data_IF_019471501121
#
_entry.id   IF_019471501121
#
_cell.length_a   1.000
_cell.length_b   1.000
_cell.length_c   1.000
_cell.angle_alpha   90.00
_cell.angle_beta   90.00
_cell.angle_gamma   90.00
#
_symmetry.space_group_name_H-M   'P 1'
#
loop_
_entity.id
_entity.type
_entity.pdbx_description
1 polymer ?
#
# COMPACT_ATOMS: atom_id res chain seq x y z
N UNK A 1 -16.41 -78.09 -39.80
CA UNK A 1 -16.94 -76.40 -40.23
C UNK A 1 -15.97 -75.59 -39.47
N UNK A 2 -14.94 -74.53 -39.97
CA UNK A 2 -14.08 -73.99 -39.29
C UNK A 2 -14.86 -72.15 -39.56
N UNK A 3 -15.16 -71.38 -38.59
CA UNK A 3 -15.30 -70.40 -38.14
C UNK A 3 -14.10 -70.14 -37.74
N UNK A 4 -13.51 -68.95 -38.95
CA UNK A 4 -12.04 -68.07 -38.17
C UNK A 4 -12.86 -67.00 -37.90
N UNK A 5 -12.78 -66.45 -37.06
CA UNK A 5 -12.97 -65.62 -36.29
C UNK A 5 -11.75 -64.62 -36.52
N UNK A 6 -11.69 -64.08 -37.85
CA UNK A 6 -10.81 -62.76 -37.99
C UNK A 6 -11.00 -61.39 -37.56
N UNK A 7 -10.15 -61.43 -35.81
CA UNK A 7 -10.52 -60.29 -35.31
C UNK A 7 -9.46 -59.39 -36.28
N UNK A 8 -9.75 -58.50 -36.80
CA UNK A 8 -9.02 -57.71 -37.59
C UNK A 8 -8.65 -56.56 -36.52
N UNK A 9 -7.44 -56.23 -36.03
CA UNK A 9 -6.81 -55.31 -35.63
C UNK A 9 -7.04 -54.26 -36.14
N UNK A 10 -8.55 -53.25 -36.05
CA UNK A 10 -8.92 -52.25 -36.82
C UNK A 10 -7.68 -51.15 -36.28
N UNK A 11 -7.14 -50.11 -37.15
CA UNK A 11 -6.29 -49.03 -36.96
C UNK A 11 -7.22 -48.32 -35.48
N UNK A 12 -8.29 -49.08 -34.66
CA UNK A 12 -8.71 -48.02 -33.53
C UNK A 12 -7.54 -47.43 -32.62
N UNK A 13 -6.51 -47.95 -32.07
CA UNK A 13 -5.31 -47.67 -32.13
C UNK A 13 -4.41 -46.38 -31.96
N UNK A 14 -5.06 -46.25 -33.56
CA UNK A 14 -4.56 -45.33 -34.57
C UNK A 14 -5.48 -43.95 -34.42
N UNK A 15 -6.39 -43.90 -34.65
CA UNK A 15 -7.71 -43.18 -34.24
C UNK A 15 -7.76 -42.36 -32.89
N UNK A 16 -7.39 -43.15 -32.09
CA UNK A 16 -7.19 -43.10 -30.60
C UNK A 16 -6.33 -42.12 -30.15
N UNK A 17 -4.84 -41.99 -31.02
CA UNK A 17 -4.21 -41.52 -30.83
C UNK A 17 -4.33 -39.66 -31.26
N UNK A 18 -5.03 -39.39 -32.56
CA UNK A 18 -5.44 -38.80 -33.19
C UNK A 18 -6.49 -37.91 -32.34
N UNK A 19 -7.76 -38.32 -31.79
CA UNK A 19 -8.72 -37.97 -30.86
C UNK A 19 -7.95 -37.43 -29.78
N UNK A 20 -7.11 -38.25 -28.87
CA UNK A 20 -6.37 -37.14 -27.88
C UNK A 20 -5.40 -36.07 -28.31
N UNK A 21 -5.06 -36.52 -29.25
CA UNK A 21 -4.10 -35.11 -29.93
C UNK A 21 -4.64 -34.23 -30.05
N UNK A 22 -5.98 -34.35 -30.43
CA UNK A 22 -7.01 -33.34 -30.78
C UNK A 22 -7.59 -32.42 -29.73
N UNK A 23 -7.66 -33.75 -28.94
CA UNK A 23 -8.17 -33.53 -27.52
C UNK A 23 -7.15 -32.14 -26.55
N UNK A 24 -6.14 -32.65 -26.90
CA UNK A 24 -4.92 -31.66 -25.93
C UNK A 24 -5.23 -30.26 -26.90
N UNK A 25 -4.98 -30.35 -28.43
CA UNK A 25 -4.79 -28.95 -28.36
C UNK A 25 -6.41 -28.14 -27.96
N UNK A 26 -7.96 -28.39 -27.99
CA UNK A 26 -8.66 -28.32 -27.73
C UNK A 26 -8.62 -27.67 -26.66
N UNK A 27 -7.77 -28.57 -25.59
CA UNK A 27 -7.66 -28.34 -24.10
C UNK A 27 -6.57 -26.97 -23.58
N UNK A 28 -5.61 -26.92 -24.36
CA UNK A 28 -4.64 -25.85 -24.45
C UNK A 28 -5.50 -24.32 -24.97
N UNK A 29 -6.16 -24.51 -26.08
CA UNK A 29 -6.78 -23.48 -26.61
C UNK A 29 -7.81 -23.17 -25.49
N UNK A 30 -8.48 -23.59 -24.85
CA UNK A 30 -9.19 -23.46 -23.42
C UNK A 30 -8.49 -22.59 -22.69
N UNK A 31 -7.57 -23.53 -22.20
CA UNK A 31 -6.70 -22.72 -21.19
C UNK A 31 -5.89 -21.39 -21.73
N UNK A 32 -5.62 -20.85 -22.84
CA UNK A 32 -5.35 -19.63 -23.28
C UNK A 32 -6.24 -18.61 -23.43
N UNK A 33 -7.26 -18.95 -23.84
CA UNK A 33 -8.65 -18.25 -23.78
C UNK A 33 -8.88 -18.06 -22.00
N UNK A 34 -8.86 -18.43 -21.38
CA UNK A 34 -8.91 -18.77 -19.98
C UNK A 34 -8.36 -17.69 -18.94
N UNK A 35 -7.04 -17.88 -19.32
CA UNK A 35 -5.73 -17.11 -18.86
C UNK A 35 -5.56 -16.03 -19.76
N UNK A 36 -6.50 -15.00 -20.76
CA UNK A 36 -6.66 -13.81 -21.23
C UNK A 36 -7.63 -13.25 -20.65
N UNK A 37 -8.64 -14.17 -20.34
CA UNK A 37 -10.01 -13.63 -19.81
C UNK A 37 -9.72 -13.44 -18.23
N UNK A 38 -8.62 -13.80 -17.22
CA UNK A 38 -8.67 -13.64 -16.27
C UNK A 38 -7.53 -12.55 -16.48
N UNK A 39 -6.45 -12.56 -16.93
CA UNK A 39 -5.52 -10.96 -17.12
C UNK A 39 -6.54 -9.64 -17.41
N UNK A 40 -7.53 -10.23 -18.08
CA UNK A 40 -8.40 -8.78 -18.49
C UNK A 40 -9.22 -8.74 -17.06
N UNK A 41 -10.13 -9.85 -16.44
CA UNK A 41 -10.20 -9.14 -15.49
C UNK A 41 -9.46 -8.65 -14.12
N UNK A 42 -7.76 -9.13 -14.28
CA UNK A 42 -7.11 -8.69 -13.29
C UNK A 42 -6.83 -6.91 -13.73
N UNK A 43 -6.64 -7.03 -14.63
CA UNK A 43 -6.43 -5.50 -15.68
C UNK A 43 -7.69 -4.24 -15.11
N UNK A 44 -8.71 -5.14 -15.31
CA UNK A 44 -9.85 -4.18 -14.83
C UNK A 44 -9.80 -3.64 -12.87
N UNK A 45 -9.65 -4.51 -12.01
CA UNK A 45 -10.18 -4.79 -10.88
C UNK A 45 -7.98 -3.68 -10.88
N UNK A 46 -7.34 -3.84 -11.51
CA UNK A 46 -6.15 -2.70 -11.16
C UNK A 46 -6.64 -0.95 -11.30
N UNK A 47 -7.08 -1.26 -12.41
CA UNK A 47 -7.73 -0.18 -13.15
C UNK A 47 -8.61 0.84 -11.79
N UNK A 48 -9.95 -0.19 -11.35
CA UNK A 48 -10.50 0.39 -10.39
C UNK A 48 -9.67 1.00 -8.83
N UNK A 49 -8.47 0.27 -8.74
CA UNK A 49 -8.22 0.24 -7.36
C UNK A 49 -7.27 1.59 -7.73
N UNK A 50 -6.67 1.61 -9.09
CA UNK A 50 -5.48 2.91 -9.42
C UNK A 50 -6.80 4.59 -9.29
N UNK A 51 -7.75 4.12 -9.33
CA UNK A 51 -8.72 5.25 -9.75
C UNK A 51 -9.60 5.73 -8.30
N UNK A 52 -9.48 4.84 -7.50
CA UNK A 52 -10.09 4.99 -5.89
C UNK A 52 -8.46 5.59 -5.45
N UNK A 53 -7.67 4.83 -5.55
CA UNK A 53 -6.45 5.83 -4.92
C UNK A 53 -6.49 7.41 -5.23
N UNK A 54 -6.34 7.74 -6.47
CA UNK A 54 -6.30 8.70 -7.47
C UNK A 54 -7.19 9.51 -6.10
N UNK A 55 -8.72 9.24 -6.14
CA UNK A 55 -9.64 9.77 -5.40
C UNK A 55 -9.45 10.15 -4.17
N UNK A 56 -9.13 9.36 -3.78
CA UNK A 56 -8.59 9.16 -2.22
C UNK A 56 -7.60 10.57 -1.78
N UNK A 57 -6.49 10.13 -2.88
CA UNK A 57 -5.17 11.05 -2.63
C UNK A 57 -5.64 12.84 -3.09
N UNK A 58 -6.53 12.96 -3.79
CA UNK A 58 -7.33 14.06 -4.31
C UNK A 58 -8.05 14.46 -3.01
N UNK A 59 -8.85 13.59 -2.45
CA UNK A 59 -9.97 13.92 -1.30
C UNK A 59 -8.70 14.21 -0.02
N UNK A 60 -7.75 13.66 0.40
CA UNK A 60 -6.97 13.74 1.40
C UNK A 60 -6.15 15.48 1.07
N UNK A 61 -5.83 15.91 -0.12
CA UNK A 61 -4.88 17.07 -0.33
C UNK A 61 -5.90 18.12 -0.34
N UNK A 62 -7.23 17.95 -0.46
CA UNK A 62 -8.14 19.06 -0.14
C UNK A 62 -8.25 18.94 0.91
N UNK A 63 -8.57 18.20 1.59
CA UNK A 63 -8.57 18.14 3.22
C UNK A 63 -7.63 18.83 4.30
N UNK A 64 -6.43 18.84 3.82
CA UNK A 64 -4.77 19.12 4.19
C UNK A 64 -4.81 20.94 3.79
N UNK A 65 -5.26 21.11 2.63
CA UNK A 65 -5.59 22.37 2.33
C UNK A 65 -6.89 22.98 3.42
N UNK A 66 -7.54 22.45 3.22
CA UNK A 66 -8.24 22.93 4.21
C UNK A 66 -8.37 23.03 5.97
N UNK A 67 -7.65 22.41 6.00
CA UNK A 67 -7.34 21.93 7.92
C UNK A 67 -6.06 23.20 8.02
N UNK A 68 -4.97 23.47 6.57
CA UNK A 68 -3.86 24.59 6.81
C UNK A 68 -5.13 26.26 6.56
N UNK A 69 -5.84 26.03 6.10
CA UNK A 69 -6.54 27.54 6.34
C UNK A 69 -7.16 27.48 7.48
N UNK A 70 -7.69 26.67 8.09
CA UNK A 70 -8.36 26.80 9.30
C UNK A 70 -7.32 26.53 10.20
N UNK A 71 -6.54 26.20 10.61
CA UNK A 71 -4.67 26.16 11.38
C UNK A 71 -3.73 27.31 10.89
N UNK A 72 -4.12 28.32 9.90
CA UNK A 72 -3.73 29.44 9.47
C UNK A 72 -3.22 30.60 10.77
N UNK A 73 -2.24 30.90 11.15
CA UNK A 73 -2.04 31.56 12.06
C UNK A 73 -3.31 33.17 12.23
N UNK A 74 -3.59 33.73 11.06
CA UNK A 74 -4.97 34.79 10.81
C UNK A 74 -5.90 33.75 11.17
N UNK A 75 -6.08 32.74 11.16
CA UNK A 75 -7.46 31.64 11.07
C UNK A 75 -7.54 31.66 12.50
N UNK A 76 -6.26 31.30 12.99
CA UNK A 76 -6.70 31.24 14.64
C UNK A 76 -6.62 32.76 15.95
N UNK A 77 -6.01 33.36 15.01
CA UNK A 77 -6.15 34.87 15.57
C UNK A 77 -7.41 35.19 15.52
N UNK A 78 -8.07 34.89 14.29
CA UNK A 78 -9.68 35.87 14.11
C UNK A 78 -10.58 34.80 15.10
N UNK A 79 -10.54 33.16 15.07
CA UNK A 79 -11.33 32.43 16.36
C UNK A 79 -11.18 33.35 17.44
N UNK A 80 -9.29 33.02 18.27
CA UNK A 80 -8.96 33.97 19.15
C UNK A 80 -9.69 35.38 19.50
N UNK A 81 -9.86 36.36 18.75
CA UNK A 81 -10.58 37.29 18.60
C UNK A 81 -11.81 37.43 19.06
N UNK A 82 -12.70 36.22 18.59
CA UNK A 82 -14.36 35.90 18.29
C UNK A 82 -14.34 35.09 19.77
N UNK A 83 -13.87 35.10 20.36
CA UNK A 83 -13.69 34.04 22.08
C UNK A 83 -14.15 32.58 21.70
N UNK A 84 -13.98 32.17 20.09
CA UNK A 84 -14.45 30.21 19.96
C UNK A 84 -13.17 29.65 20.70
N UNK A 85 -12.08 30.15 21.19
CA UNK A 85 -11.20 29.33 21.58
C UNK A 85 -10.26 30.14 23.00
N UNK A 86 -9.71 29.61 23.21
CA UNK A 86 -8.83 30.08 24.58
C UNK A 86 -7.45 29.97 24.61
N UNK A 87 -6.73 30.94 24.62
CA UNK A 87 -5.05 30.61 24.37
C UNK A 87 -4.24 30.52 26.03
N UNK A 88 -3.95 28.78 26.59
CA UNK A 88 -3.20 29.02 27.36
C UNK A 88 -1.86 29.53 27.29
N UNK A 89 -1.64 30.23 27.84
CA UNK A 89 0.25 30.45 27.67
C UNK A 89 0.92 29.66 28.30
N UNK A 90 2.03 29.48 28.27
CA UNK A 90 3.13 28.39 28.44
C UNK A 90 3.90 29.42 29.96
N UNK A 91 3.51 28.93 31.05
CA UNK A 91 4.41 29.71 32.41
C UNK A 91 5.85 29.50 32.03
N UNK A 92 7.13 30.21 31.88
CA UNK A 92 8.23 30.28 32.01
C UNK A 92 8.92 28.84 33.22
N UNK A 93 8.24 28.56 33.73
CA UNK A 93 8.42 27.11 35.18
C UNK A 93 8.80 25.91 33.78
N UNK A 94 7.76 25.87 32.82
CA UNK A 94 7.80 25.02 31.53
C UNK A 94 8.75 24.67 31.02
N UNK A 95 9.60 26.02 30.31
CA UNK A 95 10.52 26.35 29.53
C UNK A 95 11.90 25.79 29.74
N UNK A 96 12.06 24.67 29.56
CA UNK A 96 13.35 24.17 29.85
C UNK A 96 14.68 24.92 29.17
N UNK A 97 15.06 25.74 29.10
CA UNK A 97 15.86 26.38 29.18
C UNK A 97 17.47 25.50 28.67
N UNK A 98 17.71 25.19 27.52
CA UNK A 98 19.24 24.19 27.40
C UNK A 98 20.03 25.84 27.92
N UNK A 99 20.84 25.48 28.88
CA UNK A 99 22.15 26.63 29.51
C UNK A 99 23.58 25.96 27.87
N UNK A 100 23.72 27.42 27.84
CA UNK A 100 24.54 27.47 26.86
C UNK A 100 25.62 25.85 26.65
N UNK A 101 26.63 25.19 26.16
CA UNK A 101 27.26 24.48 25.88
C UNK A 101 28.75 24.86 27.00
N UNK A 102 28.58 24.14 28.32
CA UNK A 102 29.87 24.47 29.10
C UNK A 102 31.11 24.38 27.91
N UNK A 103 31.98 25.44 27.58
CA UNK A 103 33.00 25.48 26.43
C UNK A 103 34.37 24.02 27.24
N UNK A 104 34.43 23.21 26.70
CA UNK A 104 35.56 22.59 26.62
C UNK A 104 36.98 22.99 27.84
N UNK A 105 36.68 22.44 28.54
CA UNK A 105 38.11 22.63 29.37
C UNK A 105 39.11 21.26 28.97
N UNK A 106 40.34 21.87 28.88
CA UNK A 106 41.38 21.60 28.32
C UNK A 106 42.20 20.23 28.76
N UNK A 107 41.45 19.22 28.90
CA UNK A 107 41.09 17.63 29.35
C UNK A 107 40.87 16.91 27.90
N UNK A 108 40.06 17.49 26.89
CA UNK A 108 39.56 16.34 25.77
C UNK A 108 38.48 15.28 25.83
N UNK A 109 37.70 15.67 27.41
CA UNK A 109 36.90 14.58 26.96
C UNK A 109 35.54 15.40 27.26
N UNK A 110 34.90 14.89 26.34
CA UNK A 110 33.14 15.10 26.05
C UNK A 110 32.40 14.21 27.58
N UNK A 111 31.97 15.07 27.95
CA UNK A 111 30.94 14.34 29.14
C UNK A 111 29.60 14.99 28.70
N UNK A 112 29.16 14.02 28.12
CA UNK A 112 27.57 13.50 27.66
C UNK A 112 26.93 13.34 29.15
N UNK A 113 26.02 15.26 28.88
CA UNK A 113 25.17 15.34 29.60
C UNK A 113 24.09 13.99 29.89
N UNK A 114 24.48 13.59 31.48
CA UNK A 114 23.02 12.82 31.52
C UNK A 114 22.02 13.37 32.35
N UNK A 115 20.59 13.39 31.95
CA UNK A 115 19.75 13.59 32.78
C UNK A 115 19.28 13.37 33.82
N UNK A 116 19.51 13.40 35.09
CA UNK A 116 19.22 12.36 36.27
C UNK A 116 18.01 12.97 37.10
N UNK A 117 17.22 13.68 36.55
CA UNK A 117 15.52 14.34 36.87
C UNK A 117 14.85 13.21 36.69
N UNK A 118 14.69 12.31 35.83
CA UNK A 118 13.52 11.11 35.68
C UNK A 118 13.86 9.85 36.28
N UNK A 119 14.81 9.75 37.53
CA UNK A 119 14.76 8.63 38.42
C UNK A 119 14.10 9.20 39.56
N UNK A 120 13.08 9.06 40.09
CA UNK A 120 12.48 9.12 41.37
C UNK A 120 11.20 8.32 41.19
#
# INVERSE_FOLDING_TARGET
>A
MNARKSSNPIKSASMVKWAFIALLFGAVGLQIVHLKNQQFQLGQKIRRVEQAIRETHVSNQVLLADIATLSSRSAIQKKLASRNIVMVPIQDQFIARLDAPEVENESGVLRTASNERFRQ
#
